data_IF_075073530697
#
_entry.id   IF_075073530697
#
_cell.length_a   1.000
_cell.length_b   1.000
_cell.length_c   1.000
_cell.angle_alpha   90.00
_cell.angle_beta   90.00
_cell.angle_gamma   90.00
#
_symmetry.space_group_name_H-M   'P 1'
#
loop_
_entity.id
_entity.type
_entity.pdbx_description
1 polymer ?
#
# COMPACT_ATOMS: atom_id res chain seq x y z
N UNK A 1 -7.28 33.60 -17.67
CA UNK A 1 -6.27 32.53 -16.66
C UNK A 1 -7.28 32.21 -16.07
N UNK A 2 -7.78 30.67 -16.38
CA UNK A 2 -9.08 30.20 -15.68
C UNK A 2 -7.82 29.05 -14.42
N UNK A 3 -7.19 29.73 -13.44
CA UNK A 3 -6.58 28.49 -12.48
C UNK A 3 -7.67 27.32 -12.17
N UNK A 4 -7.66 26.29 -12.91
CA UNK A 4 -8.38 25.23 -12.33
C UNK A 4 -8.10 24.54 -10.96
N UNK A 5 -8.48 25.17 -10.05
CA UNK A 5 -9.04 24.37 -8.69
C UNK A 5 -8.54 23.08 -8.55
N UNK A 6 -7.64 22.48 -9.33
CA UNK A 6 -7.46 21.11 -8.95
C UNK A 6 -7.30 20.31 -7.67
N UNK A 7 -8.47 19.62 -6.91
CA UNK A 7 -8.69 19.39 -5.76
C UNK A 7 -7.45 19.01 -4.91
N UNK A 8 -7.36 19.84 -3.90
CA UNK A 8 -5.75 19.41 -3.13
C UNK A 8 -5.72 18.24 -2.77
N UNK A 9 -6.41 17.53 -2.82
CA UNK A 9 -7.03 15.88 -2.55
C UNK A 9 -6.84 14.95 -3.10
N UNK A 10 -6.05 13.73 -2.75
CA UNK A 10 -6.01 12.66 -3.22
C UNK A 10 -6.91 11.63 -2.10
N UNK A 11 -7.54 10.61 -3.13
CA UNK A 11 -8.73 9.94 -2.35
C UNK A 11 -7.59 8.71 -2.05
N UNK A 12 -7.57 7.78 -1.01
CA UNK A 12 -6.82 6.73 -1.34
C UNK A 12 -8.17 5.57 -0.69
N UNK A 13 -7.57 4.30 -1.09
CA UNK A 13 -8.66 3.02 -0.60
C UNK A 13 -7.88 2.39 0.03
N UNK A 14 -8.46 1.52 1.36
CA UNK A 14 -8.07 0.30 1.75
C UNK A 14 -9.42 -0.74 1.40
N UNK A 15 -9.39 -1.94 1.15
CA UNK A 15 -10.15 -2.99 1.21
C UNK A 15 -9.82 -3.84 2.72
N UNK A 16 -10.62 -3.62 3.29
CA UNK A 16 -10.60 -4.60 4.65
C UNK A 16 -12.08 -5.35 4.88
N UNK A 17 -12.04 -6.27 6.17
CA UNK A 17 -13.66 -6.92 6.16
C UNK A 17 -13.96 -5.93 7.62
N UNK A 18 -15.48 -6.25 7.91
CA UNK A 18 -16.25 -5.26 8.80
C UNK A 18 -15.55 -5.21 9.82
N UNK A 19 -14.89 -6.27 10.80
CA UNK A 19 -14.54 -6.24 12.52
C UNK A 19 -13.03 -5.14 12.04
N UNK A 20 -12.28 -5.26 11.05
CA UNK A 20 -11.35 -5.04 11.52
C UNK A 20 -11.77 -3.24 10.89
N UNK A 21 -12.52 -3.08 9.99
CA UNK A 21 -12.86 -1.24 9.87
C UNK A 21 -13.76 -1.12 11.14
N UNK A 22 -14.44 -1.29 11.58
CA UNK A 22 -15.36 -1.06 13.17
C UNK A 22 -14.01 -1.01 14.33
N UNK A 23 -12.71 -1.38 13.94
CA UNK A 23 -11.80 -1.55 15.21
C UNK A 23 -10.69 -0.08 14.68
N UNK A 24 -10.84 0.28 13.76
CA UNK A 24 -10.12 0.99 13.17
C UNK A 24 -11.13 2.57 13.70
N UNK A 25 -12.34 2.61 13.36
CA UNK A 25 -12.93 3.33 13.62
C UNK A 25 -13.40 3.56 15.03
N UNK A 26 -13.03 2.28 15.74
CA UNK A 26 -13.61 2.53 17.07
C UNK A 26 -11.96 3.00 17.95
N UNK A 27 -11.23 3.67 17.33
CA UNK A 27 -9.46 4.32 17.63
C UNK A 27 -8.95 3.08 18.74
N UNK A 28 -8.99 1.96 17.81
CA UNK A 28 -7.85 1.28 17.40
C UNK A 28 -6.91 1.37 16.37
N UNK A 29 -6.98 2.09 15.74
CA UNK A 29 -6.08 2.71 14.55
C UNK A 29 -5.54 1.90 13.95
N UNK A 30 -4.64 2.38 12.73
CA UNK A 30 -4.36 1.49 11.72
C UNK A 30 -2.70 0.46 12.77
N UNK A 31 -3.02 -0.86 13.05
CA UNK A 31 -2.44 -1.51 13.44
C UNK A 31 -0.98 -2.36 12.22
N UNK A 32 -0.50 -1.88 11.72
CA UNK A 32 0.68 -2.27 10.66
C UNK A 32 0.96 -3.70 10.89
N UNK A 33 0.99 -4.28 11.92
CA UNK A 33 1.50 -5.63 12.66
C UNK A 33 0.17 -6.72 12.50
N UNK A 34 -0.35 -6.00 11.63
CA UNK A 34 -1.85 -7.05 11.29
C UNK A 34 -2.18 -7.26 9.29
N UNK A 35 -0.75 -6.83 8.77
CA UNK A 35 -0.40 -6.70 7.51
C UNK A 35 -0.13 -8.26 7.62
N UNK A 36 -0.38 -8.48 6.10
CA UNK A 36 -0.31 -10.03 5.40
C UNK A 36 1.45 -9.91 5.07
N UNK A 37 2.22 -11.32 5.50
CA UNK A 37 3.19 -11.56 4.96
C UNK A 37 3.45 -11.90 3.09
N UNK A 38 4.33 -11.48 3.06
CA UNK A 38 4.95 -11.79 1.51
C UNK A 38 4.01 -10.75 0.86
N UNK A 39 4.39 -9.69 1.19
CA UNK A 39 3.44 -8.85 -0.22
C UNK A 39 4.71 -7.71 -0.63
N UNK A 40 4.11 -6.91 -2.05
CA UNK A 40 5.00 -6.25 -2.45
C UNK A 40 6.16 -5.25 -1.71
N UNK A 41 5.91 -4.77 -1.22
CA UNK A 41 6.65 -3.82 -0.08
C UNK A 41 6.34 -3.84 1.31
N UNK A 42 6.42 -4.75 1.77
CA UNK A 42 6.93 -5.16 3.20
C UNK A 42 5.80 -6.87 3.61
N UNK A 43 6.28 -7.25 4.73
CA UNK A 43 5.63 -8.61 5.13
C UNK A 43 5.40 -8.41 6.31
N UNK A 44 4.03 -8.92 6.97
CA UNK A 44 3.61 -8.57 8.15
C UNK A 44 3.65 -7.36 8.76
N UNK A 45 4.26 -6.23 8.32
CA UNK A 45 4.08 -5.19 9.17
C UNK A 45 4.36 -4.29 7.78
N UNK A 46 2.57 -3.64 7.07
CA UNK A 46 2.44 -2.94 6.26
C UNK A 46 0.73 -2.95 6.05
N UNK A 47 0.19 -1.52 5.33
CA UNK A 47 -1.24 -1.32 5.62
C UNK A 47 -0.73 -0.82 3.89
N UNK A 48 -1.95 -1.33 3.44
CA UNK A 48 -1.80 -1.14 1.78
C UNK A 48 -2.81 -0.14 1.37
N UNK A 49 -2.36 0.57 0.13
CA UNK A 49 -4.16 1.52 -0.10
C UNK A 49 -3.77 1.51 -1.78
N UNK A 50 -5.00 1.74 -2.16
CA UNK A 50 -4.71 2.20 -3.94
C UNK A 50 -5.67 3.23 -4.21
N UNK A 51 -5.24 3.65 -5.35
CA UNK A 51 -6.34 4.98 -6.04
C UNK A 51 -7.60 4.56 -6.49
N UNK A 52 -7.37 3.51 -6.67
CA UNK A 52 -8.62 2.66 -7.43
C UNK A 52 -9.40 1.83 -6.81
N UNK A 53 -10.92 2.43 -6.64
CA UNK A 53 -11.86 1.50 -5.22
C UNK A 53 -12.05 0.15 -5.49
N UNK A 54 -11.86 0.00 -7.07
CA UNK A 54 -12.59 -1.55 -7.77
C UNK A 54 -11.43 -2.25 -7.34
N UNK A 55 -9.91 -1.62 -7.39
CA UNK A 55 -8.72 -2.63 -6.77
C UNK A 55 -8.87 -3.15 -5.16
N UNK A 56 -9.56 -2.22 -4.49
CA UNK A 56 -10.15 -2.36 -2.38
C UNK A 56 -10.63 -3.24 -2.68
N UNK A 57 -11.48 -2.82 -3.37
CA UNK A 57 -12.51 -3.66 -3.50
C UNK A 57 -12.62 -5.23 -3.37
N UNK A 58 -11.74 -5.64 -4.43
CA UNK A 58 -11.68 -6.94 -4.94
C UNK A 58 -10.67 -7.60 -4.23
N UNK A 59 -9.27 -6.50 -3.82
CA UNK A 59 -8.55 -6.71 -2.87
C UNK A 59 -9.31 -7.40 -0.92
N UNK A 60 -10.60 -6.75 -0.64
CA UNK A 60 -11.78 -7.14 0.17
C UNK A 60 -12.28 -8.70 0.07
N UNK A 61 -12.82 -8.57 -1.01
CA UNK A 61 -13.20 -9.50 -1.45
C UNK A 61 -12.54 -11.06 -1.76
N UNK A 62 -11.48 -10.86 -1.95
CA UNK A 62 -10.58 -12.02 -2.07
C UNK A 62 -10.15 -12.56 -0.64
N UNK A 63 -10.40 -11.99 0.62
CA UNK A 63 -10.09 -12.14 2.04
C UNK A 63 -11.31 -12.56 2.77
N UNK A 64 -12.61 -11.61 2.75
CA UNK A 64 -13.81 -11.68 3.52
C UNK A 64 -14.82 -12.21 2.83
N UNK A 65 -15.76 -13.04 3.40
CA UNK A 65 -17.47 -12.79 2.61
C UNK A 65 -17.78 -11.64 3.08
N UNK A 66 -17.18 -10.94 3.93
CA UNK A 66 -17.87 -9.30 5.00
C UNK A 66 -17.04 -7.72 4.38
N UNK A 67 -16.97 -7.94 3.13
CA UNK A 67 -15.79 -6.57 2.64
C UNK A 67 -16.22 -5.07 2.45
N UNK A 68 -15.26 -4.76 3.49
CA UNK A 68 -15.62 -2.99 3.65
C UNK A 68 -14.39 -2.43 2.92
N UNK A 69 -14.37 -1.11 2.61
CA UNK A 69 -13.79 -0.04 2.48
C UNK A 69 -13.84 1.00 3.12
N UNK A 70 -12.11 1.62 3.49
CA UNK A 70 -11.52 2.41 4.01
C UNK A 70 -11.34 3.47 3.17
N UNK A 71 -12.28 5.09 3.48
CA UNK A 71 -11.74 5.79 2.45
C UNK A 71 -11.29 6.96 3.20
N UNK A 72 -9.65 7.10 2.74
CA UNK A 72 -8.77 8.34 3.03
C UNK A 72 -8.82 9.24 2.23
N UNK A 73 -8.82 10.60 2.79
CA UNK A 73 -8.96 11.75 1.76
C UNK A 73 -7.98 12.75 2.46
N UNK A 74 -6.66 12.37 1.81
CA UNK A 74 -5.28 13.00 1.56
C UNK A 74 -4.82 14.10 1.12
N UNK A 75 -4.85 15.88 1.98
CA UNK A 75 -4.15 16.54 1.30
C UNK A 75 -2.66 16.31 0.68
N UNK A 76 -2.33 16.70 -0.84
CA UNK A 76 -1.58 16.31 -1.40
C UNK A 76 -0.24 17.29 -1.38
N UNK A 77 -0.47 18.68 -0.39
CA UNK A 77 0.87 19.45 0.31
C UNK A 77 1.12 19.14 1.05
N UNK A 78 0.41 18.74 1.93
CA UNK A 78 0.68 18.40 3.58
C UNK A 78 1.66 16.88 2.95
N UNK A 79 0.84 16.34 2.61
CA UNK A 79 0.96 14.70 2.33
C UNK A 79 3.12 14.61 1.75
N UNK A 80 3.35 15.77 0.89
CA UNK A 80 4.14 15.14 -0.12
C UNK A 80 5.26 16.19 0.87
N UNK A 81 5.07 17.08 1.12
CA UNK A 81 5.70 17.75 2.56
C UNK A 81 6.73 17.03 3.54
N UNK A 82 5.69 16.27 4.13
CA UNK A 82 5.82 15.42 5.65
C UNK A 82 6.35 14.23 5.46
N UNK A 83 6.47 13.48 4.31
CA UNK A 83 6.18 11.96 4.46
C UNK A 83 7.71 11.72 3.23
N UNK A 84 8.59 10.79 4.27
CA UNK A 84 9.71 10.32 3.67
C UNK A 84 8.72 9.17 2.64
N UNK A 85 8.83 9.27 1.71
CA UNK A 85 8.47 8.38 0.18
C UNK A 85 9.24 7.91 -0.53
N UNK A 86 9.36 6.12 -0.64
CA UNK A 86 10.17 5.62 -1.50
C UNK A 86 8.96 5.07 -3.15
N UNK A 87 9.40 5.99 -4.07
CA UNK A 87 9.18 5.80 -4.83
C UNK A 87 9.07 4.74 -6.28
N UNK A 88 8.72 3.53 -6.65
CA UNK A 88 9.24 3.14 -7.61
C UNK A 88 8.96 2.83 -8.01
N UNK A 89 9.56 3.50 -9.56
CA UNK A 89 8.89 3.64 -10.87
C UNK A 89 8.75 2.55 -11.80
N UNK A 90 8.38 2.07 -12.31
CA UNK A 90 8.51 1.07 -13.86
C UNK A 90 9.46 0.86 -14.43
N UNK A 91 10.42 2.56 -14.83
CA UNK A 91 11.53 2.66 -15.07
C UNK A 91 12.54 2.03 -14.99
N UNK A 92 12.88 2.04 -13.95
CA UNK A 92 13.56 1.24 -12.88
C UNK A 92 13.19 -0.81 -12.20
N UNK A 93 12.93 -0.72 -13.25
CA UNK A 93 12.35 -2.48 -13.06
C UNK A 93 13.23 -3.15 -12.29
N UNK A 94 14.74 -3.43 -12.10
CA UNK A 94 15.97 -3.58 -11.28
C UNK A 94 15.16 -3.86 -10.03
N UNK A 95 15.54 -1.88 -9.66
CA UNK A 95 15.34 -1.72 -8.32
C UNK A 95 14.16 -2.77 -7.67
N UNK A 96 13.09 -2.05 -8.70
CA UNK A 96 11.79 -2.60 -7.66
C UNK A 96 11.57 -3.93 -7.87
N UNK A 97 12.22 -4.93 -9.12
CA UNK A 97 12.54 -6.33 -8.90
C UNK A 97 12.96 -6.72 -7.55
N UNK A 98 13.97 -6.05 -7.29
CA UNK A 98 14.93 -6.37 -5.69
C UNK A 98 14.08 -6.47 -4.59
N UNK A 99 13.64 -5.04 -4.72
CA UNK A 99 12.67 -4.82 -2.93
C UNK A 99 11.47 -5.64 -3.27
N UNK A 100 10.87 -5.88 -4.15
CA UNK A 100 9.91 -6.71 -4.59
C UNK A 100 10.06 -8.02 -3.91
N UNK A 101 10.82 -8.48 -4.63
CA UNK A 101 11.84 -10.30 -4.19
C UNK A 101 12.32 -10.37 -2.77
N UNK A 102 12.70 -9.19 -2.71
CA UNK A 102 12.94 -9.19 -1.13
C UNK A 102 12.05 -9.71 0.21
N UNK A 103 11.26 -8.65 0.02
CA UNK A 103 9.87 -8.51 0.35
C UNK A 103 8.67 -9.78 0.57
N UNK A 104 8.61 -10.68 -0.58
CA UNK A 104 8.08 -11.83 -1.54
C UNK A 104 8.50 -13.09 -0.91
N UNK A 105 10.42 -12.66 -0.76
CA UNK A 105 10.73 -14.08 0.13
C UNK A 105 10.49 -14.13 1.96
N UNK A 106 9.77 -12.68 2.35
CA UNK A 106 9.84 -12.76 3.87
C UNK A 106 11.42 -12.62 4.28
N UNK A 107 12.14 -12.63 3.63
CA UNK A 107 13.71 -12.66 4.30
C UNK A 107 13.75 -11.49 4.50
N UNK A 108 14.10 -10.96 5.96
CA UNK A 108 15.12 -9.48 6.43
C UNK A 108 16.42 -9.52 5.61
N UNK A 109 16.78 -8.62 4.53
CA UNK A 109 17.49 -8.37 4.05
C UNK A 109 18.15 -7.14 4.70
N UNK A 110 19.42 -6.77 4.83
CA UNK A 110 19.75 -5.48 5.05
C UNK A 110 19.67 -4.46 4.45
N UNK A 111 19.01 -4.31 2.67
CA UNK A 111 18.33 -3.50 2.35
C UNK A 111 16.59 -3.41 2.70
N UNK A 112 15.92 -4.27 2.65
CA UNK A 112 14.51 -4.14 3.53
C UNK A 112 14.68 -3.45 4.76
N UNK A 113 15.54 -3.84 5.41
CA UNK A 113 15.90 -3.17 6.80
C UNK A 113 16.11 -1.48 7.07
N UNK A 114 16.96 -1.09 5.96
CA UNK A 114 17.52 0.34 5.52
C UNK A 114 16.25 0.74 5.33
N UNK A 115 15.54 0.67 4.35
CA UNK A 115 13.93 1.13 3.92
C UNK A 115 13.12 1.24 4.70
N UNK A 116 13.11 -0.10 5.62
CA UNK A 116 11.82 0.44 6.79
C UNK A 116 12.41 0.98 7.96
N UNK A 117 13.43 1.88 7.96
CA UNK A 117 13.76 2.78 8.90
C UNK A 117 14.29 4.27 8.17
N UNK A 118 14.35 4.42 7.13
CA UNK A 118 14.87 5.61 5.97
C UNK A 118 12.97 6.18 5.79
N UNK A 119 12.25 5.20 5.29
CA UNK A 119 10.83 5.57 4.64
C UNK A 119 9.87 5.42 5.65
N UNK A 120 8.74 6.19 5.63
CA UNK A 120 7.71 5.90 6.17
C UNK A 120 6.06 5.33 5.06
N UNK A 121 6.65 5.38 3.79
CA UNK A 121 6.12 4.63 2.83
C UNK A 121 6.55 4.08 1.54
N UNK A 122 6.04 2.97 1.24
CA UNK A 122 6.51 2.54 -0.44
C UNK A 122 5.25 2.96 -1.45
N UNK A 123 5.31 3.57 -2.37
CA UNK A 123 4.65 3.28 -3.59
C UNK A 123 5.08 3.00 -5.10
N UNK A 124 4.48 2.34 -5.51
CA UNK A 124 5.14 1.78 -7.05
C UNK A 124 3.56 0.82 -7.69
N UNK A 125 4.18 0.11 -8.99
CA UNK A 125 3.05 -0.72 -9.31
C UNK A 125 2.85 -1.88 -8.66
N UNK A 126 1.45 -2.59 -8.64
CA UNK A 126 1.41 -3.98 -8.59
C UNK A 126 2.22 -5.30 -8.56
N UNK A 127 2.77 -6.00 -8.07
CA UNK A 127 3.47 -7.28 -8.91
C UNK A 127 2.48 -8.59 -9.22
N UNK A 128 2.89 -8.20 -10.62
CA UNK A 128 2.17 -9.87 -11.33
C UNK A 128 3.64 -11.05 -11.37
N UNK A 129 3.31 -12.36 -11.43
CA UNK A 129 4.22 -13.38 -10.87
C UNK A 129 3.87 -13.95 -12.21
N UNK A 130 5.33 -14.20 -13.29
CA UNK A 130 5.47 -15.06 -14.07
C UNK A 130 6.33 -16.61 -13.49
N UNK A 131 6.00 -17.61 -14.61
CA UNK A 131 6.77 -18.54 -14.04
C UNK A 131 7.41 -18.96 -15.50
N UNK A 132 8.88 -18.68 -15.30
CA UNK A 132 10.31 -18.88 -16.37
C UNK A 132 9.93 -20.67 -16.38
N UNK A 133 9.67 -20.81 -17.48
CA UNK A 133 9.45 -21.83 -18.29
C UNK A 133 10.66 -23.29 -18.04
N UNK A 134 12.14 -22.58 -18.31
CA UNK A 134 13.47 -23.30 -18.52
C UNK A 134 13.68 -23.78 -16.82
N UNK A 135 13.49 -23.06 -15.55
CA UNK A 135 13.83 -23.67 -14.45
C UNK A 135 12.52 -23.87 -13.02
N UNK A 136 11.48 -23.29 -13.41
CA UNK A 136 10.39 -23.40 -12.65
C UNK A 136 10.29 -21.75 -11.58
N UNK A 137 11.29 -20.93 -12.07
CA UNK A 137 11.31 -19.97 -11.17
C UNK A 137 10.45 -18.86 -11.23
N UNK A 138 10.00 -18.20 -10.00
CA UNK A 138 9.10 -17.39 -10.33
C UNK A 138 9.51 -15.80 -10.18
N UNK A 139 9.18 -15.51 -11.40
CA UNK A 139 9.64 -14.05 -11.94
C UNK A 139 8.68 -12.83 -11.40
N UNK A 140 9.18 -11.76 -11.07
CA UNK A 140 8.32 -10.95 -10.40
C UNK A 140 7.98 -9.49 -11.34
N UNK A 141 7.08 -9.19 -12.08
CA UNK A 141 6.96 -7.75 -13.49
C UNK A 141 5.99 -6.75 -12.73
N UNK A 142 6.63 -5.24 -12.66
CA UNK A 142 5.41 -4.37 -12.65
C UNK A 142 4.22 -5.01 -13.53
N UNK A 143 3.07 -4.51 -12.88
CA UNK A 143 1.62 -4.65 -13.70
C UNK A 143 1.68 -2.90 -14.00
N UNK A 144 1.51 -3.16 -15.69
CA UNK A 144 1.06 -1.89 -16.14
C UNK A 144 -0.28 -1.48 -15.69
N UNK A 145 0.23 0.30 -15.48
CA UNK A 145 -1.39 0.84 -15.34
C UNK A 145 -1.95 0.57 -14.05
N UNK A 146 -1.23 0.03 -13.06
CA UNK A 146 -1.06 -0.18 -11.68
C UNK A 146 -0.65 0.04 -10.57
N UNK A 147 -1.52 0.47 -9.49
CA UNK A 147 -0.52 1.69 -8.49
C UNK A 147 -0.74 0.79 -7.11
N UNK A 148 0.33 0.54 -6.34
CA UNK A 148 -0.34 0.25 -4.84
C UNK A 148 0.93 1.12 -3.91
N UNK A 149 0.22 1.64 -2.52
CA UNK A 149 1.22 2.55 -1.33
C UNK A 149 1.24 1.32 -0.50
N UNK A 150 2.62 1.23 0.17
CA UNK A 150 2.07 0.68 1.44
C UNK A 150 2.43 1.34 2.49
N UNK A 151 1.80 2.13 3.93
CA UNK A 151 2.66 2.16 4.42
C UNK A 151 3.21 1.28 5.41
N UNK A 152 4.32 1.99 6.07
CA UNK A 152 5.74 0.89 6.52
C UNK A 152 6.14 1.74 8.20
N UNK A 153 5.80 2.84 8.51
CA UNK A 153 6.01 2.92 9.67
C UNK A 153 4.93 3.62 10.43
N UNK A 154 4.77 2.99 11.76
CA UNK A 154 3.67 3.26 12.83
C UNK A 154 3.69 4.52 13.26
N UNK A 155 4.94 5.22 13.20
CA UNK A 155 4.07 6.52 13.72
C UNK A 155 3.40 7.45 12.39
N UNK A 156 3.83 7.09 11.24
CA UNK A 156 3.15 7.85 10.35
C UNK A 156 1.58 6.98 10.07
N UNK A 157 1.33 5.86 10.47
CA UNK A 157 0.08 4.94 10.11
C UNK A 157 -0.65 6.16 11.30
N UNK A 158 -0.16 6.22 12.56
CA UNK A 158 -1.20 6.74 13.61
C UNK A 158 -1.57 8.15 12.78
N UNK A 159 -0.54 9.15 12.29
CA UNK A 159 -0.89 10.34 11.72
C UNK A 159 -1.79 9.98 10.48
N UNK A 160 -1.37 9.36 9.71
CA UNK A 160 -2.31 9.05 8.59
C UNK A 160 -4.10 8.52 8.89
N UNK A 161 -4.21 7.92 9.86
CA UNK A 161 -5.04 7.79 10.32
C UNK A 161 -6.45 8.62 10.76
N UNK A 162 -5.96 10.30 10.23
CA UNK A 162 -6.71 11.44 10.76
C UNK A 162 -7.12 11.54 9.83
N UNK A 163 -6.88 11.29 8.26
CA UNK A 163 -7.04 10.87 7.23
C UNK A 163 -7.97 10.46 6.34
N UNK A 164 -8.76 10.01 7.45
CA UNK A 164 -9.60 8.26 7.21
C UNK A 164 -10.93 9.19 7.24
N UNK A 165 -12.11 9.25 6.11
CA UNK A 165 -12.89 10.38 5.53
C UNK A 165 -14.15 9.45 5.95
N UNK A 166 -14.31 8.63 5.08
CA UNK A 166 -15.56 7.55 5.26
C UNK A 166 -15.27 5.54 5.15
N UNK A 167 -16.24 4.77 5.52
CA UNK A 167 -16.53 3.59 5.44
C UNK A 167 -17.38 3.34 4.46
N UNK A 168 -17.05 2.63 3.83
CA UNK A 168 -18.28 1.79 2.76
C UNK A 168 -18.55 0.14 3.73
N UNK A 169 -19.64 -0.29 3.68
CA UNK A 169 -19.67 -1.80 4.56
C UNK A 169 -20.82 -2.08 2.98
N UNK A 170 -20.44 -3.21 2.47
CA UNK A 170 -20.81 -4.29 1.84
C UNK A 170 -21.80 -5.48 2.20
#
# INVERSE_FOLDING_TARGET
>A
MLRELKDEHTLLFHGTDHESAVDILSGRGIHLCSGRQKRDFSSGKGFYLTKNVNDALNWAKSTTAKPAILVFRVNDRAFRSKTRKLTLNQQDTESWREIVTSFRSGKRTTKTRQILKEYDLIEGPLATVRCETSNGELVFEPKPSSYQMCLISEDFADEFEQTLHSILFY
#
